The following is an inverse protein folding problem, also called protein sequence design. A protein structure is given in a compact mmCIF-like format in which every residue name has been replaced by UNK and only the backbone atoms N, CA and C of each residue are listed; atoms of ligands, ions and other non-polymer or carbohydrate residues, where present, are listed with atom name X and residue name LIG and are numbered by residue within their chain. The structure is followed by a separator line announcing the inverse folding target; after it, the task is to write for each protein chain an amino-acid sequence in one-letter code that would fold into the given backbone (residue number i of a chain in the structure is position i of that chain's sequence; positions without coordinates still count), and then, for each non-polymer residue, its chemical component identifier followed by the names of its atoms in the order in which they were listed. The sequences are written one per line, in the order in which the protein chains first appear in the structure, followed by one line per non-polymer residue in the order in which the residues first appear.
data_IF_320482199859
#
_entry.id   IF_320482199859
#
_cell.length_a   1.000
_cell.length_b   1.000
_cell.length_c   1.000
_cell.angle_alpha   90.00
_cell.angle_beta   90.00
_cell.angle_gamma   90.00
#
_symmetry.space_group_name_H-M   'P 1'
#
loop_
_entity.id
_entity.type
_entity.pdbx_description
1 polymer ?
#
# COMPACT_ATOMS: atom_id res chain seq x y z
N UNK A 1 -21.82 -26.40 0.68
CA UNK A 1 -22.89 -25.13 -0.11
C UNK A 1 -21.97 -24.32 -1.08
N UNK A 2 -22.54 -24.27 -2.47
CA UNK A 2 -21.60 -23.08 -2.72
C UNK A 2 -21.54 -22.02 -2.07
N UNK A 3 -20.96 -20.89 -2.26
CA UNK A 3 -20.68 -19.95 -2.02
C UNK A 3 -21.72 -19.41 -3.24
N UNK A 4 -22.98 -18.50 -3.15
CA UNK A 4 -23.38 -17.85 -3.94
C UNK A 4 -22.46 -16.52 -3.75
N UNK A 5 -22.34 -15.90 -5.39
CA UNK A 5 -21.28 -14.99 -5.16
C UNK A 5 -22.02 -13.56 -4.40
N UNK A 6 -21.35 -13.20 -3.69
CA UNK A 6 -21.70 -12.04 -3.21
C UNK A 6 -21.80 -10.94 -4.53
N UNK A 7 -22.31 -9.74 -4.22
CA UNK A 7 -22.04 -8.75 -5.24
C UNK A 7 -21.34 -7.18 -3.81
N UNK A 8 -20.63 -6.89 -4.39
CA UNK A 8 -19.71 -5.47 -4.32
C UNK A 8 -21.25 -4.40 -4.30
N UNK A 9 -21.15 -4.25 -2.99
CA UNK A 9 -22.67 -2.82 -3.37
C UNK A 9 -21.75 -1.63 -3.08
N UNK A 10 -20.38 -1.66 -2.94
CA UNK A 10 -19.80 -0.05 -2.65
C UNK A 10 -18.39 0.24 -2.77
N UNK A 11 -17.79 1.05 -3.06
CA UNK A 11 -16.81 1.24 -3.51
C UNK A 11 -16.15 2.60 -2.65
N UNK A 12 -15.22 3.03 -1.49
CA UNK A 12 -14.84 4.56 -1.10
C UNK A 12 -13.44 4.60 -1.03
N UNK A 13 -13.02 5.84 -0.90
CA UNK A 13 -11.87 5.73 -0.97
C UNK A 13 -11.26 6.82 -0.12
N UNK A 14 -10.36 6.98 0.95
CA UNK A 14 -10.03 7.70 2.23
C UNK A 14 -8.45 7.90 1.55
N UNK A 15 -8.69 9.08 1.77
CA UNK A 15 -6.84 10.01 1.98
C UNK A 15 -6.28 10.14 3.64
N UNK A 16 -5.35 9.31 3.47
CA UNK A 16 -4.70 9.76 4.86
C UNK A 16 -3.48 10.17 5.32
N UNK A 17 -4.07 11.70 5.82
CA UNK A 17 -2.92 12.49 6.29
C UNK A 17 -2.18 12.42 7.70
N UNK A 18 -1.20 11.63 7.54
CA UNK A 18 -0.21 11.07 9.03
C UNK A 18 -0.31 12.54 9.64
N UNK A 19 -0.60 12.61 10.96
CA UNK A 19 -0.39 13.14 11.96
C UNK A 19 1.27 13.40 12.33
N UNK A 20 2.20 12.36 11.65
CA UNK A 20 3.75 12.47 11.92
C UNK A 20 4.27 13.02 10.73
N UNK A 21 5.25 13.63 11.12
CA UNK A 21 6.14 13.74 9.89
C UNK A 21 6.48 12.79 9.25
N UNK A 22 6.02 13.17 8.20
CA UNK A 22 6.85 11.85 6.75
C UNK A 22 8.11 12.47 6.61
N UNK A 23 8.98 10.73 6.62
CA UNK A 23 10.34 10.92 6.60
C UNK A 23 10.88 11.62 5.46
N UNK A 24 10.41 11.82 4.41
CA UNK A 24 10.25 12.69 3.75
C UNK A 24 10.49 14.03 3.66
N UNK A 25 9.53 14.75 4.38
CA UNK A 25 9.73 16.06 4.74
C UNK A 25 10.14 16.43 6.39
N UNK A 26 11.45 15.53 6.62
CA UNK A 26 12.39 16.17 7.79
C UNK A 26 13.17 16.75 7.17
N UNK A 27 13.40 17.54 7.86
CA UNK A 27 14.74 18.57 7.96
C UNK A 27 16.07 17.41 7.93
N UNK A 28 17.09 18.65 7.34
CA UNK A 28 18.77 17.87 6.87
C UNK A 28 19.14 17.37 8.19
N UNK A 29 18.47 17.09 9.28
CA UNK A 29 19.17 16.47 10.40
C UNK A 29 18.42 14.74 10.34
N UNK A 30 17.70 14.38 9.37
CA UNK A 30 17.20 12.94 9.69
C UNK A 30 18.56 12.21 8.69
N UNK A 31 18.73 11.31 9.92
CA UNK A 31 19.74 10.44 8.95
C UNK A 31 19.99 9.71 7.73
N UNK A 32 18.62 9.28 7.01
CA UNK A 32 18.18 9.38 5.88
C UNK A 32 18.58 10.04 4.77
N UNK A 33 18.79 11.64 5.21
CA UNK A 33 18.67 12.31 3.82
C UNK A 33 19.93 12.42 3.72
N UNK A 34 21.16 12.48 4.14
CA UNK A 34 22.53 12.49 3.82
C UNK A 34 23.60 11.25 3.52
N UNK A 35 22.26 10.35 3.34
CA UNK A 35 22.75 8.98 2.87
C UNK A 35 21.91 8.11 1.99
N UNK A 36 21.06 8.57 1.58
CA UNK A 36 20.47 8.34 -0.06
C UNK A 36 20.40 9.12 -0.89
N UNK A 37 21.13 9.15 -1.87
CA UNK A 37 20.98 9.82 -3.07
C UNK A 37 19.56 9.30 -3.78
N UNK A 38 18.95 10.51 -4.31
CA UNK A 38 17.84 10.43 -5.25
C UNK A 38 17.86 11.38 -6.41
N UNK A 39 17.17 11.19 -8.01
CA UNK A 39 16.92 11.62 -9.35
C UNK A 39 17.49 12.92 -8.91
N UNK A 40 16.86 13.89 -8.00
CA UNK A 40 16.91 15.25 -7.16
C UNK A 40 18.30 15.96 -6.99
N UNK A 41 18.62 14.68 -6.66
CA UNK A 41 19.91 15.35 -5.76
C UNK A 41 21.36 15.56 -6.58
N UNK A 42 21.23 15.73 -8.16
CA UNK A 42 21.75 16.57 -8.82
C UNK A 42 21.45 17.94 -8.65
N UNK A 43 20.64 17.99 -8.12
CA UNK A 43 20.22 19.56 -7.73
C UNK A 43 20.91 20.28 -6.40
N UNK A 44 21.47 20.79 -5.94
CA UNK A 44 22.15 20.87 -4.49
C UNK A 44 21.16 21.32 -3.55
N UNK A 45 20.25 22.56 -4.05
CA UNK A 45 18.82 23.17 -2.97
C UNK A 45 18.11 21.50 -2.84
N UNK A 46 18.03 20.38 -3.34
CA UNK A 46 17.68 19.51 -2.61
C UNK A 46 18.46 18.23 -2.56
N UNK A 47 19.44 18.16 -2.19
CA UNK A 47 20.52 17.38 -1.61
C UNK A 47 20.07 17.11 0.12
N UNK A 48 19.94 18.28 1.14
CA UNK A 48 19.33 18.39 1.95
C UNK A 48 17.94 17.66 2.45
N UNK A 49 16.96 17.57 1.57
CA UNK A 49 15.79 17.32 1.60
C UNK A 49 15.52 16.08 0.67
N UNK A 50 14.27 15.35 0.95
CA UNK A 50 13.55 14.02 0.31
C UNK A 50 11.97 15.15 -0.78
N UNK A 51 11.61 15.93 0.02
CA UNK A 51 10.34 16.53 -0.10
C UNK A 51 9.76 16.91 -1.42
N UNK A 52 10.76 16.97 -2.80
CA UNK A 52 11.19 17.21 -4.03
C UNK A 52 10.42 15.66 -4.36
N UNK A 53 10.86 14.81 -3.88
CA UNK A 53 10.94 13.28 -4.25
C UNK A 53 10.08 12.18 -4.09
N UNK A 54 9.57 11.54 -4.77
CA UNK A 54 8.76 10.39 -3.94
C UNK A 54 7.11 10.15 -3.88
N UNK A 55 6.80 9.19 -3.81
CA UNK A 55 5.44 8.99 -4.34
C UNK A 55 4.26 9.46 -2.70
N UNK A 56 5.17 9.51 -1.75
CA UNK A 56 4.67 9.27 -0.22
C UNK A 56 4.43 11.26 0.25
N UNK A 57 4.81 12.06 -0.76
CA UNK A 57 4.27 13.04 -1.07
C UNK A 57 2.50 13.42 -1.46
N UNK A 58 2.22 12.21 -2.52
CA UNK A 58 0.53 12.49 -2.46
C UNK A 58 -0.29 11.86 -1.37
N UNK A 59 0.34 11.38 -0.06
CA UNK A 59 -0.11 10.68 1.22
C UNK A 59 -0.44 9.37 0.69
N UNK A 60 -0.96 8.70 1.79
CA UNK A 60 -1.76 7.50 1.39
C UNK A 60 -3.15 7.79 1.15
N UNK A 61 -3.34 6.32 0.69
CA UNK A 61 -4.87 6.05 -0.22
C UNK A 61 -5.20 4.55 1.01
N UNK A 62 -6.57 4.19 1.47
CA UNK A 62 -7.27 3.22 1.93
C UNK A 62 -8.46 3.53 1.05
N UNK A 63 -8.65 1.89 0.41
CA UNK A 63 -9.76 1.71 -0.15
C UNK A 63 -10.62 0.84 0.61
N UNK A 64 -11.77 0.81 0.63
CA UNK A 64 -12.82 0.14 1.54
C UNK A 64 -14.03 -0.51 0.20
N UNK A 65 -14.08 -2.04 0.38
CA UNK A 65 -15.15 -2.20 -0.82
C UNK A 65 -15.83 -3.04 0.06
N UNK A 66 -17.08 -3.16 -0.15
CA UNK A 66 -18.68 -3.28 0.81
C UNK A 66 -19.14 -4.31 -0.19
N UNK A 67 -19.63 -5.81 0.38
CA UNK A 67 -20.67 -7.11 -0.30
C UNK A 67 -21.81 -6.23 0.22
N UNK A 68 -23.00 -7.04 -0.57
CA UNK A 68 -24.32 -6.83 0.01
C UNK A 68 -24.70 -7.40 0.74
N UNK A 69 -23.64 -7.60 1.87
CA UNK A 69 -24.32 -8.59 2.83
C UNK A 69 -23.53 -7.26 4.14
N UNK A 70 -23.39 -6.27 3.86
CA UNK A 70 -22.07 -5.38 5.22
C UNK A 70 -21.15 -5.86 5.03
N UNK A 71 -20.49 -7.05 5.04
CA UNK A 71 -18.56 -7.21 5.29
C UNK A 71 -18.06 -6.13 4.28
N UNK A 72 -16.56 -5.68 4.73
CA UNK A 72 -16.41 -4.90 4.76
C UNK A 72 -14.93 -5.58 4.08
N UNK A 73 -13.93 -5.19 2.97
CA UNK A 73 -12.57 -5.56 2.98
C UNK A 73 -11.48 -4.17 2.85
N UNK A 74 -10.74 -4.20 2.57
CA UNK A 74 -9.52 -3.13 3.04
C UNK A 74 -8.18 -2.91 2.42
N UNK A 75 -7.76 -2.27 1.27
CA UNK A 75 -6.74 -2.22 0.85
C UNK A 75 -6.21 -0.92 1.22
N UNK A 76 -4.80 -0.86 1.01
CA UNK A 76 -3.56 0.37 1.86
C UNK A 76 -2.55 0.65 0.80
N UNK A 77 -2.40 1.79 0.26
CA UNK A 77 -1.36 1.99 -0.29
C UNK A 77 -0.87 3.65 -0.67
N UNK A 78 0.17 4.15 -1.25
CA UNK A 78 0.43 5.20 -1.40
C UNK A 78 -0.30 5.69 -3.27
N UNK A 79 -0.74 7.28 -2.90
CA UNK A 79 -1.15 7.66 -4.54
C UNK A 79 -2.04 8.79 -3.72
N UNK A 80 -2.53 8.84 -2.82
CA UNK A 80 -3.35 9.61 -1.86
C UNK A 80 -4.12 10.56 -2.89
N UNK A 81 -4.53 11.52 -2.90
CA UNK A 81 -5.59 12.16 -3.64
C UNK A 81 -5.74 11.66 -4.94
N UNK A 82 -4.74 12.10 -5.68
CA UNK A 82 -5.14 11.29 -7.06
C UNK A 82 -5.36 10.14 -7.36
N UNK A 83 -4.37 8.93 -6.44
CA UNK A 83 -5.17 7.92 -6.73
C UNK A 83 -6.53 7.42 -6.11
N UNK A 84 -7.37 8.46 -5.35
CA UNK A 84 -8.35 8.30 -4.48
C UNK A 84 -9.47 9.38 -5.92
N UNK A 85 -9.07 9.89 -6.45
CA UNK A 85 -10.01 10.53 -7.57
C UNK A 85 -9.97 9.17 -8.60
N UNK A 86 -8.85 8.56 -8.70
CA UNK A 86 -9.56 7.53 -10.08
C UNK A 86 -9.95 5.95 -9.43
N UNK A 87 -10.19 6.34 -8.41
CA UNK A 87 -11.12 4.95 -7.33
C UNK A 87 -12.20 5.50 -7.66
N UNK A 88 -12.65 6.73 -7.24
CA UNK A 88 -14.34 6.76 -7.38
C UNK A 88 -14.34 7.28 -8.53
N UNK A 89 -13.82 7.80 -9.66
CA UNK A 89 -14.25 8.36 -10.77
C UNK A 89 -14.35 7.80 -12.39
N UNK A 90 -13.64 6.79 -11.99
CA UNK A 90 -13.21 6.31 -13.17
C UNK A 90 -13.14 4.10 -12.62
N UNK A 91 -12.53 3.81 -11.38
CA UNK A 91 -12.29 2.39 -11.36
C UNK A 91 -13.63 1.81 -10.49
N UNK A 92 -14.29 2.71 -10.40
CA UNK A 92 -15.55 2.45 -9.63
C UNK A 92 -16.42 1.07 -10.05
N UNK A 93 -16.77 1.36 -11.19
CA UNK A 93 -17.42 1.21 -12.82
C UNK A 93 -17.03 -0.27 -13.02
N UNK A 94 -15.99 -0.96 -12.58
CA UNK A 94 -15.40 -2.02 -12.51
C UNK A 94 -15.60 -3.04 -11.33
N UNK A 95 -15.93 -2.37 -10.46
CA UNK A 95 -15.77 -2.93 -8.95
C UNK A 95 -17.30 -3.62 -8.79
N UNK A 96 -18.13 -2.24 -8.79
CA UNK A 96 -19.52 -1.83 -7.71
C UNK A 96 -20.34 -2.95 -9.31
N UNK A 97 -20.93 -3.47 -8.32
CA UNK A 97 -22.19 -4.48 -9.03
C UNK A 97 -21.58 -5.91 -9.34
N UNK A 98 -19.93 -5.80 -9.42
CA UNK A 98 -19.51 -7.47 -9.70
C UNK A 98 -19.21 -8.59 -8.72
N UNK A 99 -19.47 -9.59 -9.11
CA UNK A 99 -19.20 -10.68 -7.76
C UNK A 99 -17.59 -10.63 -7.64
N UNK A 100 -17.66 -10.56 -6.01
CA UNK A 100 -16.55 -10.41 -5.31
C UNK A 100 -15.39 -11.71 -5.82
N UNK A 101 -16.13 -12.62 -5.66
CA UNK A 101 -14.86 -13.79 -6.33
C UNK A 101 -14.45 -13.68 -7.47
N UNK A 102 -14.74 -12.44 -8.51
CA UNK A 102 -14.41 -12.15 -9.75
C UNK A 102 -13.05 -10.97 -9.81
N UNK A 103 -12.42 -11.47 -8.68
CA UNK A 103 -11.03 -10.45 -8.72
C UNK A 103 -10.06 -10.41 -9.66
N UNK A 104 -9.62 -11.24 -10.16
CA UNK A 104 -8.81 -11.20 -11.51
C UNK A 104 -9.52 -10.57 -12.68
N UNK A 105 -10.50 -10.46 -13.41
CA UNK A 105 -11.72 -10.22 -13.98
C UNK A 105 -11.54 -8.69 -13.85
N UNK A 106 -11.80 -8.21 -12.36
CA UNK A 106 -11.80 -7.41 -11.78
C UNK A 106 -10.55 -6.13 -12.41
N UNK A 107 -9.89 -6.89 -12.04
CA UNK A 107 -8.18 -6.60 -12.29
C UNK A 107 -7.82 -6.13 -13.38
N UNK A 108 -7.98 -6.95 -14.83
CA UNK A 108 -8.22 -7.13 -15.76
C UNK A 108 -8.90 -6.32 -16.52
N UNK A 109 -9.89 -5.78 -16.16
CA UNK A 109 -10.93 -5.28 -16.86
C UNK A 109 -10.34 -3.58 -16.28
N UNK A 110 -10.11 -3.50 -14.85
CA UNK A 110 -9.14 -1.97 -14.55
C UNK A 110 -7.74 -1.95 -15.35
N UNK A 111 -6.67 -2.67 -15.21
CA UNK A 111 -5.50 -2.54 -15.90
C UNK A 111 -5.94 -2.21 -17.53
N UNK A 112 -7.04 -3.01 -18.69
CA UNK A 112 -7.17 -2.70 -19.94
C UNK A 112 -7.44 -1.45 -19.85
N UNK A 113 -8.78 -1.03 -18.94
CA UNK A 113 -9.36 0.48 -18.98
C UNK A 113 -8.18 1.64 -18.98
N UNK A 114 -7.01 1.06 -18.29
CA UNK A 114 -5.98 2.16 -18.29
C UNK A 114 -5.01 2.20 -18.65
N UNK A 115 -4.78 1.20 -20.09
CA UNK A 115 -3.41 0.92 -20.60
C UNK A 115 -2.88 2.53 -21.16
N UNK A 116 -3.28 3.52 -21.98
CA UNK A 116 -2.81 4.37 -21.96
C UNK A 116 -2.21 5.78 -21.27
N UNK A 117 -2.99 5.17 -20.02
CA UNK A 117 -2.32 6.02 -19.33
C UNK A 117 -1.83 5.86 -17.54
N UNK A 118 -2.30 4.35 -17.63
CA UNK A 118 -1.80 4.27 -16.46
C UNK A 118 -1.16 2.86 -15.80
N UNK A 119 -0.30 2.19 -16.92
CA UNK A 119 0.79 0.88 -17.02
C UNK A 119 1.40 0.36 -15.90
N UNK A 120 1.92 2.42 -14.74
CA UNK A 120 2.86 2.27 -13.74
C UNK A 120 2.54 3.75 -13.04
N UNK A 121 2.76 3.42 -11.52
CA UNK A 121 2.65 4.98 -11.15
C UNK A 121 1.20 5.01 -10.90
N UNK A 122 0.74 5.84 -10.03
CA UNK A 122 -0.28 6.65 -9.29
C UNK A 122 -1.79 5.30 -10.03
N UNK A 123 -2.28 5.35 -10.95
CA UNK A 123 -2.78 4.16 -11.52
C UNK A 123 -2.91 2.70 -11.20
N UNK A 124 -1.37 2.35 -11.00
CA UNK A 124 -1.68 1.01 -10.68
C UNK A 124 -1.23 0.99 -9.14
N UNK A 125 -0.83 2.11 -8.10
CA UNK A 125 -1.39 2.24 -7.18
C UNK A 125 -2.83 1.80 -6.28
N UNK A 126 -3.15 2.71 -7.40
CA UNK A 126 -4.83 2.68 -7.42
C UNK A 126 -5.63 1.44 -7.24
N UNK A 127 -5.17 0.59 -8.58
CA UNK A 127 -5.47 -0.97 -8.93
C UNK A 127 -5.08 -2.01 -7.62
N UNK A 128 -4.00 -1.60 -7.25
CA UNK A 128 -3.05 -2.33 -6.35
C UNK A 128 -4.11 -2.33 -4.78
N UNK A 129 -4.80 -1.05 -5.13
CA UNK A 129 -5.52 -1.07 -3.50
C UNK A 129 -6.92 -1.38 -3.24
N UNK A 130 -7.44 -1.28 -4.67
CA UNK A 130 -8.63 -2.14 -5.02
C UNK A 130 -8.45 -3.63 -4.95
N UNK A 131 -7.41 -3.89 -5.11
CA UNK A 131 -7.12 -5.67 -5.46
C UNK A 131 -6.81 -6.38 -4.12
N UNK A 132 -6.32 -5.44 -3.27
CA UNK A 132 -6.01 -5.76 -1.75
C UNK A 132 -7.26 -5.86 -1.14
N UNK A 133 -8.07 -4.40 -1.51
CA UNK A 133 -9.01 -4.90 -1.06
C UNK A 133 -10.15 -6.01 -1.08
N UNK A 134 -10.09 -6.27 -2.36
CA UNK A 134 -10.87 -7.38 -2.79
C UNK A 134 -10.33 -8.65 -2.66
N UNK A 135 -9.51 -9.13 -2.17
CA UNK A 135 -8.46 -10.04 -1.16
C UNK A 135 -9.06 -10.23 0.21
N UNK A 136 -8.41 -9.05 0.84
CA UNK A 136 -9.74 -8.66 2.56
C UNK A 136 -11.02 -8.80 2.43
N UNK A 137 -11.72 -8.60 1.30
CA UNK A 137 -12.91 -9.04 1.64
C UNK A 137 -13.29 -10.40 0.97
N UNK A 138 -12.95 -11.18 0.23
CA UNK A 138 -12.80 -12.29 0.05
C UNK A 138 -12.60 -13.64 0.75
N UNK A 139 -11.52 -12.68 1.64
CA UNK A 139 -11.19 -13.27 2.78
C UNK A 139 -12.51 -13.74 4.06
N UNK A 140 -12.36 -12.53 4.35
CA UNK A 140 -13.89 -12.16 5.21
C UNK A 140 -15.09 -13.07 5.24
N UNK A 141 -15.13 -12.94 3.87
CA UNK A 141 -16.44 -13.49 3.09
C UNK A 141 -16.09 -15.35 3.03
N UNK A 142 -15.20 -15.78 3.38
CA UNK A 142 -15.22 -17.23 3.13
C UNK A 142 -14.42 -17.56 4.51
N UNK A 143 -14.35 -16.77 5.43
CA UNK A 143 -13.32 -17.08 6.66
C UNK A 143 -12.03 -17.81 6.38
N UNK A 144 -11.84 -17.36 5.25
CA UNK A 144 -10.19 -17.69 5.37
C UNK A 144 -9.32 -16.77 4.80
N UNK A 145 -8.15 -16.80 6.08
CA UNK A 145 -7.25 -15.92 5.35
C UNK A 145 -6.49 -16.01 3.92
N UNK A 146 -6.32 -15.24 3.66
CA UNK A 146 -6.10 -14.45 2.03
C UNK A 146 -4.48 -15.70 1.49
N UNK A 147 -3.53 -16.31 2.38
CA UNK A 147 -2.52 -16.98 2.69
C UNK A 147 -3.08 -18.53 2.05
N UNK A 148 -4.28 -19.08 2.43
CA UNK A 148 -4.75 -20.27 2.30
C UNK A 148 -5.06 -20.21 1.21
N UNK A 149 -6.14 -18.94 0.67
CA UNK A 149 -6.65 -19.14 -0.62
C UNK A 149 -5.47 -19.01 -2.07
N UNK A 150 -4.26 -18.41 -1.19
CA UNK A 150 -3.19 -18.59 -2.18
C UNK A 150 -2.62 -20.24 -2.52
N UNK A 151 -2.92 -20.77 -1.67
CA UNK A 151 -2.35 -21.93 -2.22
C UNK A 151 -1.11 -22.64 -0.80
N UNK A 152 -1.59 -21.88 0.20
CA UNK A 152 -1.52 -22.57 1.93
C UNK A 152 -0.20 -22.10 2.22
N UNK A 153 0.50 -22.41 3.63
CA UNK A 153 1.57 -22.16 4.34
C UNK A 153 2.52 -22.90 3.44
N UNK A 154 3.65 -22.24 3.37
CA UNK A 154 5.26 -23.18 2.86
C UNK A 154 5.81 -23.45 4.15
N UNK A 155 5.58 -21.96 4.88
CA UNK A 155 6.10 -22.22 6.22
C UNK A 155 5.37 -22.39 7.62
N UNK A 156 6.05 -22.36 8.56
CA UNK A 156 5.14 -22.23 9.60
C UNK A 156 5.58 -21.14 10.65
N UNK A 157 7.03 -20.58 10.47
CA UNK A 157 7.72 -19.67 11.21
C UNK A 157 8.14 -18.97 9.98
N UNK A 158 8.16 -17.62 10.17
CA UNK A 158 9.18 -16.09 8.91
C UNK A 158 10.22 -15.70 10.24
N UNK A 159 11.07 -15.96 9.56
CA UNK A 159 11.82 -14.87 10.01
C UNK A 159 11.92 -13.82 9.40
N UNK A 160 12.13 -12.71 10.27
CA UNK A 160 11.93 -10.85 9.82
C UNK A 160 12.96 -10.10 10.60
N UNK A 161 13.38 -8.76 9.65
CA UNK A 161 13.62 -8.07 10.19
C UNK A 161 13.30 -6.70 10.38
N UNK A 162 13.48 -5.85 11.24
CA UNK A 162 12.71 -4.40 11.00
C UNK A 162 13.67 -3.43 10.48
N UNK A 163 13.03 -2.77 8.79
CA UNK A 163 13.90 -1.56 8.79
C UNK A 163 13.64 -0.34 9.04
N UNK A 164 14.09 0.99 9.50
CA UNK A 164 13.90 1.91 9.43
C UNK A 164 14.30 2.28 10.86
N UNK A 165 13.90 1.74 12.23
CA UNK A 165 14.11 2.03 13.35
C UNK A 165 15.28 2.21 13.82
N UNK A 166 15.99 3.34 14.91
CA UNK A 166 17.03 3.77 15.18
C UNK A 166 17.54 2.23 15.55
N UNK A 167 18.76 1.87 15.85
CA UNK A 167 19.05 0.64 16.57
C UNK A 167 18.90 0.55 18.37
N UNK A 168 18.78 1.76 18.68
CA UNK A 168 18.38 1.84 20.07
C UNK A 168 16.69 2.06 20.06
N UNK A 169 16.03 2.08 19.62
CA UNK A 169 14.70 2.18 19.44
C UNK A 169 14.12 0.77 19.44
N UNK A 170 14.97 0.02 18.19
CA UNK A 170 14.65 -0.98 17.64
C UNK A 170 15.27 -2.50 19.02
N UNK A 171 16.14 -2.02 19.49
CA UNK A 171 16.69 -2.65 20.59
C UNK A 171 15.88 -2.63 21.73
N UNK A 172 14.61 -1.72 22.20
CA UNK A 172 14.15 -1.47 23.15
C UNK A 172 12.71 -1.86 23.06
N UNK A 173 12.51 -2.09 21.37
CA UNK A 173 11.39 -2.66 20.99
C UNK A 173 11.52 -4.18 21.02
N UNK A 174 12.52 -4.99 21.65
CA UNK A 174 12.88 -6.10 21.61
C UNK A 174 12.89 -6.90 20.10
N UNK A 175 13.91 -6.14 19.20
CA UNK A 175 13.73 -6.70 17.99
C UNK A 175 15.03 -7.05 17.51
N UNK A 176 15.19 -8.13 17.18
CA UNK A 176 16.63 -9.27 17.34
C UNK A 176 17.16 -9.14 15.91
N UNK A 177 16.64 -8.53 14.77
CA UNK A 177 17.14 -8.21 13.83
C UNK A 177 16.67 -7.34 13.05
N UNK A 178 17.53 -6.33 12.50
CA UNK A 178 17.34 -4.68 12.25
C UNK A 178 18.16 -4.86 10.41
N UNK A 179 17.74 -4.21 9.70
CA UNK A 179 18.33 -3.86 8.77
C UNK A 179 18.45 -2.02 8.87
N UNK A 180 19.74 -2.08 9.18
CA UNK A 180 20.23 -0.51 9.63
C UNK A 180 20.90 -0.33 8.67
N UNK A 181 20.63 1.10 7.96
CA UNK A 181 22.20 1.38 7.21
C UNK A 181 22.67 2.36 7.60
N UNK A 182 23.53 2.30 9.20
CA UNK A 182 24.06 3.06 9.79
C UNK A 182 25.66 2.46 9.64
N UNK A 183 26.51 3.60 9.60
CA UNK A 183 27.36 3.20 9.42
C UNK A 183 28.27 2.63 10.86
N UNK A 184 29.30 1.21 10.63
CA UNK A 184 29.38 0.60 11.66
C UNK A 184 30.04 1.32 13.05
N UNK A 185 30.00 2.15 13.25
CA UNK A 185 30.49 3.01 14.56
C UNK A 185 29.17 3.75 15.20
N UNK A 186 28.16 3.53 14.90
CA UNK A 186 27.07 3.78 15.02
C UNK A 186 26.43 2.60 16.15
N UNK A 187 26.44 1.16 15.72
CA UNK A 187 26.09 -0.11 15.84
C UNK A 187 26.77 -0.31 17.29
N UNK A 188 28.22 -0.03 17.82
CA UNK A 188 28.68 -0.36 18.68
C UNK A 188 27.68 0.16 20.54
#
# INVERSE_FOLDING_TARGET
MALMGRKIAAIRAYVVEGGGADYHDQSAEHWIVKQIATPMSIYPEYKATRTSFGINALKTLVVEVEADNGVTGFGITTGGYPAAWLVMNHLDRFVVGKDANEIEKIWDQMYRASLYYGRKGVVMNAISAIDLALWDLLGKLREEPVYAMLGGKVREELTFYATGPRPDLAKKMGLNKIAARWPAKAVA
#
